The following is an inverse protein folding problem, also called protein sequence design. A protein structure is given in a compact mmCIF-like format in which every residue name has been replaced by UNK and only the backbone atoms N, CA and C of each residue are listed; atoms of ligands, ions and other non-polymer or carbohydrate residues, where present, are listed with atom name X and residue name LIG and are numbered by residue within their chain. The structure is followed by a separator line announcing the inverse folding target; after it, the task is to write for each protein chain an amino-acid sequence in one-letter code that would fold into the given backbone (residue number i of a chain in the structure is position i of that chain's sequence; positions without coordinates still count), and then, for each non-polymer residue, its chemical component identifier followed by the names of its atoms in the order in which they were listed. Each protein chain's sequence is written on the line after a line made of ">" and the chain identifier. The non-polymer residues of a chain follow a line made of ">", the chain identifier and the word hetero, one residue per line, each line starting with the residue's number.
data_IF_326628111315
#
_entry.id   IF_326628111315
#
_cell.length_a   1.000
_cell.length_b   1.000
_cell.length_c   1.000
_cell.angle_alpha   90.00
_cell.angle_beta   90.00
_cell.angle_gamma   90.00
#
_symmetry.space_group_name_H-M   'P 1'
#
loop_
_entity.id
_entity.type
_entity.pdbx_description
1 polymer ?
#
# COMPACT_ATOMS: atom_id res chain seq x y z
N UNK A 1 55.82 22.01 33.79
CA UNK A 1 55.12 22.62 34.80
C UNK A 1 53.74 23.06 34.89
N UNK A 2 52.77 22.18 35.43
CA UNK A 2 51.46 21.92 36.16
C UNK A 2 51.12 23.31 35.79
N UNK A 3 49.39 23.36 35.82
CA UNK A 3 48.51 21.98 36.66
C UNK A 3 46.95 22.70 35.86
N UNK A 4 46.31 22.11 35.58
CA UNK A 4 45.24 21.34 36.40
C UNK A 4 44.19 22.73 36.72
N UNK A 5 42.77 22.81 36.56
CA UNK A 5 42.31 22.76 37.24
C UNK A 5 40.82 22.47 36.42
N UNK A 6 39.41 21.61 36.79
CA UNK A 6 38.34 21.20 36.25
C UNK A 6 37.35 22.11 36.67
N UNK A 7 35.80 22.10 35.64
CA UNK A 7 34.67 22.39 36.21
C UNK A 7 34.65 23.96 35.58
N UNK A 8 33.53 24.24 35.19
CA UNK A 8 31.85 23.96 35.25
C UNK A 8 31.33 23.79 34.02
N UNK A 9 30.73 22.61 33.31
CA UNK A 9 29.50 23.03 32.89
C UNK A 9 28.47 23.92 32.28
N UNK A 10 28.33 24.21 31.27
CA UNK A 10 26.94 24.93 30.45
C UNK A 10 26.87 23.84 29.17
N UNK A 11 26.04 23.22 28.78
CA UNK A 11 25.85 22.87 27.10
C UNK A 11 24.30 22.48 27.87
N UNK A 12 23.28 23.20 26.97
CA UNK A 12 22.18 22.95 27.16
C UNK A 12 21.54 22.41 26.00
N UNK A 13 20.92 21.09 26.46
CA UNK A 13 19.76 20.38 25.56
C UNK A 13 19.85 19.75 24.50
N UNK A 14 20.03 18.43 24.74
CA UNK A 14 19.36 17.24 24.30
C UNK A 14 19.35 17.25 22.70
N UNK A 15 19.74 16.61 21.82
CA UNK A 15 18.92 15.85 21.21
C UNK A 15 19.72 14.53 21.32
N UNK A 16 19.66 13.39 21.86
CA UNK A 16 20.02 11.84 21.49
C UNK A 16 19.11 11.78 20.55
N UNK A 17 20.32 11.79 18.99
CA UNK A 17 20.37 11.28 18.36
C UNK A 17 20.52 9.31 18.00
N UNK A 18 19.96 9.15 18.72
CA UNK A 18 19.95 7.35 18.79
C UNK A 18 19.28 7.55 17.39
N UNK A 19 20.32 6.73 16.68
CA UNK A 19 19.73 5.85 15.31
C UNK A 19 18.62 5.15 15.35
N UNK A 20 17.13 5.66 15.89
CA UNK A 20 16.15 4.89 15.44
C UNK A 20 16.48 3.91 14.08
N UNK A 21 16.33 2.75 14.06
CA UNK A 21 16.02 1.79 13.26
C UNK A 21 14.73 1.60 12.36
N UNK A 22 14.78 2.92 11.91
CA UNK A 22 13.22 3.55 10.97
C UNK A 22 13.07 2.41 10.29
N UNK A 23 13.12 0.95 10.33
CA UNK A 23 12.36 -0.19 9.87
C UNK A 23 10.87 0.63 9.62
N UNK A 24 10.27 0.97 8.61
CA UNK A 24 9.06 1.60 8.24
C UNK A 24 9.14 1.38 6.75
N UNK A 25 8.93 0.67 6.09
CA UNK A 25 8.45 0.80 4.52
C UNK A 25 8.13 -0.58 4.43
N UNK A 26 7.03 -1.26 4.73
CA UNK A 26 6.45 -2.56 3.99
C UNK A 26 5.18 -2.84 4.93
N UNK A 27 4.92 -2.23 5.79
CA UNK A 27 3.41 -2.13 6.12
C UNK A 27 2.48 -0.86 5.91
N UNK A 28 3.00 0.28 5.34
CA UNK A 28 2.34 1.37 4.87
C UNK A 28 1.36 1.48 3.54
N UNK A 29 1.95 0.22 2.55
CA UNK A 29 1.29 0.43 1.14
C UNK A 29 -0.15 0.05 0.90
N UNK A 30 -0.95 -1.02 2.04
CA UNK A 30 -2.13 -1.24 2.03
C UNK A 30 -2.81 0.22 2.46
N UNK A 31 -2.70 0.81 3.10
CA UNK A 31 -3.53 2.42 3.52
C UNK A 31 -3.22 3.50 2.69
N UNK A 32 -2.17 3.18 2.11
CA UNK A 32 -2.47 3.95 0.71
C UNK A 32 -3.07 4.34 -0.35
N UNK A 33 -3.98 2.80 -0.63
CA UNK A 33 -4.99 2.15 -1.50
C UNK A 33 -6.41 2.47 -0.67
N UNK A 34 -6.27 2.43 0.60
CA UNK A 34 -7.59 2.08 1.40
C UNK A 34 -8.02 3.71 1.43
N UNK A 35 -7.98 4.52 0.89
CA UNK A 35 -8.53 6.07 0.87
C UNK A 35 -9.35 6.05 0.08
N UNK A 36 -10.31 6.76 -0.04
CA UNK A 36 -11.68 6.59 -1.09
C UNK A 36 -11.16 7.01 -2.38
N UNK A 37 -9.82 8.07 -2.81
CA UNK A 37 -9.50 8.27 -4.11
C UNK A 37 -9.12 7.06 -4.45
N UNK A 38 -7.99 6.57 -4.11
CA UNK A 38 -7.22 5.63 -4.36
C UNK A 38 -8.80 4.39 -4.70
N UNK A 39 -9.43 4.36 -4.13
CA UNK A 39 -10.48 3.24 -4.18
C UNK A 39 -11.63 3.31 -5.46
N UNK A 40 -11.87 5.11 -5.63
CA UNK A 40 -12.30 5.38 -6.76
C UNK A 40 -11.89 5.00 -8.11
N UNK A 41 -10.57 5.50 -7.53
CA UNK A 41 -9.28 5.28 -8.84
C UNK A 41 -9.56 3.64 -9.41
N UNK A 42 -9.34 2.69 -8.83
CA UNK A 42 -9.34 1.26 -9.02
C UNK A 42 -10.74 0.73 -9.63
N UNK A 43 -11.72 1.24 -8.99
CA UNK A 43 -13.34 1.10 -9.62
C UNK A 43 -13.43 1.35 -10.59
N UNK A 44 -12.67 2.99 -11.08
CA UNK A 44 -12.54 3.36 -12.53
C UNK A 44 -11.89 1.84 -13.40
N UNK A 45 -10.93 1.54 -12.75
CA UNK A 45 -9.99 1.23 -13.60
C UNK A 45 -10.47 -0.74 -14.07
N UNK A 46 -11.37 -1.33 -13.01
CA UNK A 46 -12.11 -2.24 -12.77
C UNK A 46 -13.07 -1.96 -13.51
N UNK A 47 -13.97 -0.87 -13.43
CA UNK A 47 -14.79 -0.70 -14.98
C UNK A 47 -14.64 -0.71 -16.42
N UNK A 48 -13.25 -0.06 -16.27
CA UNK A 48 -12.57 0.13 -17.46
C UNK A 48 -11.53 -1.51 -18.11
N UNK A 49 -12.33 -2.37 -17.23
CA UNK A 49 -11.31 -3.59 -18.25
C UNK A 49 -11.97 -4.21 -18.62
N UNK A 50 -11.33 -4.56 -20.03
CA UNK A 50 -12.30 -4.93 -21.29
C UNK A 50 -12.38 -6.61 -21.32
N UNK A 51 -11.16 -6.93 -20.99
CA UNK A 51 -10.57 -8.66 -20.70
C UNK A 51 -10.23 -9.50 -19.61
N UNK A 52 -9.72 -10.57 -19.70
CA UNK A 52 -9.18 -11.03 -18.47
C UNK A 52 -7.80 -10.77 -18.25
N UNK A 53 -6.98 -10.28 -19.12
CA UNK A 53 -5.75 -10.42 -18.89
C UNK A 53 -5.34 -8.92 -18.33
N UNK A 54 -6.14 -7.99 -18.51
CA UNK A 54 -6.17 -6.41 -17.81
C UNK A 54 -6.63 -6.62 -16.68
N UNK A 55 -7.67 -7.77 -16.14
CA UNK A 55 -7.70 -8.46 -14.57
C UNK A 55 -6.74 -8.70 -13.86
N UNK A 56 -5.53 -9.59 -14.75
CA UNK A 56 -4.77 -10.03 -14.73
C UNK A 56 -3.50 -9.50 -14.04
N UNK A 57 -3.15 -7.86 -14.89
CA UNK A 57 -2.20 -6.82 -14.85
C UNK A 57 -2.63 -6.22 -13.38
N UNK A 58 -4.46 -6.06 -13.01
CA UNK A 58 -4.35 -4.77 -12.09
C UNK A 58 -4.47 -5.99 -10.73
N UNK A 59 -4.85 -7.14 -10.79
CA UNK A 59 -4.57 -8.18 -9.39
C UNK A 59 -2.87 -8.30 -9.37
N UNK A 60 -1.82 -8.10 -10.13
CA UNK A 60 -0.39 -7.61 -9.73
C UNK A 60 0.19 -6.58 -9.22
N UNK A 61 -0.52 -5.12 -9.75
CA UNK A 61 -0.84 -3.92 -9.02
C UNK A 61 -1.40 -3.53 -7.99
N UNK A 62 -2.36 -4.49 -7.68
CA UNK A 62 -3.19 -3.25 -6.68
C UNK A 62 -3.29 -4.93 -5.28
N UNK A 63 -2.90 -4.71 -4.21
CA UNK A 63 -3.05 -5.21 -3.01
C UNK A 63 -5.24 -5.91 -3.19
N UNK A 64 -5.46 -6.93 -2.81
CA UNK A 64 -5.95 -7.89 -3.08
C UNK A 64 -7.55 -7.27 -1.89
N UNK A 65 -6.84 -6.84 -1.07
CA UNK A 65 -7.81 -5.80 0.19
C UNK A 65 -8.27 -4.96 -0.90
N UNK A 66 -8.12 -3.74 -1.51
CA UNK A 66 -8.38 -3.22 -2.18
C UNK A 66 -9.55 -3.36 -3.54
N UNK A 67 -8.90 -4.52 -4.08
CA UNK A 67 -9.51 -4.66 -4.98
C UNK A 67 -10.78 -5.43 -4.58
N UNK A 68 -10.78 -6.08 -3.38
CA UNK A 68 -12.34 -6.47 -2.65
C UNK A 68 -13.18 -5.43 -2.46
N UNK A 69 -12.56 -4.22 -1.95
CA UNK A 69 -13.52 -3.15 -1.70
C UNK A 69 -13.71 -2.85 -3.13
N UNK A 70 -13.03 -2.22 -3.72
CA UNK A 70 -13.47 -1.26 -4.93
C UNK A 70 -14.53 -2.44 -5.30
N UNK A 71 -14.82 -3.57 -5.72
CA UNK A 71 -15.41 -4.83 -6.47
C UNK A 71 -17.09 -4.31 -5.80
N UNK A 72 -17.03 -3.89 -4.73
CA UNK A 72 -18.25 -3.46 -3.83
C UNK A 72 -19.26 -2.28 -4.63
N UNK A 73 -18.24 -1.53 -5.11
CA UNK A 73 -18.85 -0.23 -6.35
C UNK A 73 -18.98 -0.20 -7.69
N UNK A 74 -17.83 -1.36 -7.80
CA UNK A 74 -18.07 -1.82 -9.56
C UNK A 74 -19.56 -1.66 -9.82
N UNK A 75 -19.98 -1.64 -11.32
CA UNK A 75 -20.86 -1.71 -12.01
C UNK A 75 -21.30 -3.08 -11.57
N UNK A 76 -23.11 -3.35 -11.80
CA UNK A 76 -23.32 -4.66 -11.63
C UNK A 76 -22.73 -5.50 -12.50
N UNK A 77 -23.32 -5.00 -14.21
CA UNK A 77 -22.87 -6.10 -15.45
C UNK A 77 -21.25 -5.99 -15.23
N UNK A 78 -20.79 -5.39 -15.10
CA UNK A 78 -18.84 -5.50 -14.76
C UNK A 78 -18.23 -6.49 -13.85
N UNK A 79 -19.58 -6.61 -12.95
CA UNK A 79 -18.64 -7.61 -11.26
C UNK A 79 -19.08 -8.64 -11.59
N UNK A 80 -19.85 -9.39 -12.48
CA UNK A 80 -20.52 -10.33 -13.20
C UNK A 80 -19.09 -10.95 -13.86
N UNK A 81 -19.04 -10.03 -14.98
CA UNK A 81 -17.84 -10.49 -15.83
C UNK A 81 -16.28 -10.60 -14.93
N UNK A 82 -15.75 -9.78 -13.79
CA UNK A 82 -14.97 -9.85 -12.89
C UNK A 82 -15.12 -11.27 -12.18
N UNK A 83 -16.21 -11.65 -12.09
CA UNK A 83 -16.27 -12.70 -11.47
C UNK A 83 -15.80 -14.08 -12.27
N UNK A 84 -16.52 -13.77 -13.55
CA UNK A 84 -16.18 -15.22 -14.34
C UNK A 84 -15.06 -14.78 -14.92
N UNK A 85 -14.02 -13.50 -14.98
CA UNK A 85 -12.71 -14.00 -15.40
C UNK A 85 -11.86 -14.31 -14.37
N UNK A 86 -12.46 -14.03 -12.59
CA UNK A 86 -11.72 -14.35 -11.96
C UNK A 86 -11.51 -15.96 -11.64
N UNK A 87 -12.60 -16.64 -11.85
CA UNK A 87 -12.87 -18.00 -11.88
C UNK A 87 -11.90 -18.68 -13.25
N UNK A 88 -12.60 -18.23 -14.68
CA UNK A 88 -10.72 -18.42 -15.41
C UNK A 88 -9.43 -18.36 -14.55
N UNK A 89 -8.96 -17.24 -14.21
CA UNK A 89 -7.68 -17.00 -13.62
C UNK A 89 -7.46 -17.94 -12.95
N UNK A 90 -8.64 -18.57 -11.43
CA UNK A 90 -8.17 -19.33 -10.76
C UNK A 90 -8.28 -20.92 -10.94
N UNK A 91 -8.83 -21.06 -12.70
CA UNK A 91 -8.74 -22.16 -12.55
C UNK A 91 -7.53 -22.61 -13.61
N UNK A 92 -6.63 -21.22 -14.23
CA UNK A 92 -5.70 -21.66 -15.27
C UNK A 92 -4.32 -21.94 -14.39
N UNK A 93 -4.07 -21.42 -12.51
CA UNK A 93 -3.29 -22.12 -12.13
C UNK A 93 -3.44 -23.38 -11.32
N UNK A 94 -3.21 -24.59 -12.27
CA UNK A 94 -3.79 -25.93 -12.03
C UNK A 94 -2.89 -26.90 -12.35
#
# INVERSE_FOLDING_TARGET
>A
MTSGDSSTSFIPNGINRNPTPIQTGHLNTISEWLNSDSINYVVGSLNACENVNMLADLRQIFPREVLIEASRYVRGVQRQRLQEWLNILNKQVK
#
